data_IF_812899106514
#
_entry.id   IF_812899106514
#
_cell.length_a   1.000
_cell.length_b   1.000
_cell.length_c   1.000
_cell.angle_alpha   90.00
_cell.angle_beta   90.00
_cell.angle_gamma   90.00
#
_symmetry.space_group_name_H-M   'P 1'
#
loop_
_entity.id
_entity.type
_entity.pdbx_description
1 polymer ?
#
# COMPACT_ATOMS: atom_id res chain seq x y z
N UNK A 1 16.16 15.99 -4.85
CA UNK A 1 15.20 15.82 -5.64
C UNK A 1 14.31 14.12 -5.62
N UNK A 2 13.37 14.09 -4.92
CA UNK A 2 12.53 12.99 -4.58
C UNK A 2 11.47 12.54 -5.43
N UNK A 3 11.41 11.56 -6.09
CA UNK A 3 10.55 11.23 -7.46
C UNK A 3 9.65 10.77 -6.21
N UNK A 4 8.42 11.89 -6.44
CA UNK A 4 7.06 11.00 -5.65
C UNK A 4 6.35 9.39 -5.70
N UNK A 5 6.06 8.74 -4.68
CA UNK A 5 6.03 7.40 -5.21
C UNK A 5 4.73 7.00 -5.68
N UNK A 6 4.42 6.51 -6.55
CA UNK A 6 3.27 5.67 -7.55
C UNK A 6 2.73 4.56 -6.26
N UNK A 7 1.77 4.42 -7.13
CA UNK A 7 0.54 3.03 -5.93
C UNK A 7 1.41 2.04 -6.58
N UNK A 8 1.83 1.80 -7.59
CA UNK A 8 2.62 0.76 -7.68
C UNK A 8 3.75 0.36 -7.02
N UNK A 9 4.64 1.49 -6.48
CA UNK A 9 6.03 1.28 -5.53
C UNK A 9 5.44 0.87 -4.06
N UNK A 10 4.07 1.68 -4.04
CA UNK A 10 3.93 1.10 -2.15
C UNK A 10 3.48 0.08 -2.39
N UNK A 11 2.41 -0.78 -3.32
CA UNK A 11 2.17 -2.20 -3.68
C UNK A 11 3.37 -3.42 -3.38
N UNK A 12 4.42 -2.99 -4.30
CA UNK A 12 5.87 -3.48 -4.46
C UNK A 12 5.83 -3.97 -3.10
N UNK A 13 6.57 -2.60 -1.47
CA UNK A 13 6.58 -2.29 -0.93
C UNK A 13 5.99 -3.18 0.46
N UNK A 14 5.02 -3.28 0.24
CA UNK A 14 3.85 -4.10 1.39
C UNK A 14 4.16 -5.73 0.91
N UNK A 15 4.57 -6.20 -0.92
CA UNK A 15 4.05 -7.04 -1.20
C UNK A 15 5.64 -7.80 -0.50
N UNK A 16 6.53 -6.97 -0.44
CA UNK A 16 7.69 -7.26 -0.14
C UNK A 16 7.68 -7.86 1.63
N UNK A 17 6.73 -7.18 2.23
CA UNK A 17 6.99 -7.39 3.61
C UNK A 17 5.93 -8.93 4.04
N UNK A 18 5.14 -9.38 3.04
CA UNK A 18 4.50 -10.60 3.00
C UNK A 18 2.86 -10.25 3.07
N UNK A 19 2.31 -8.98 2.23
CA UNK A 19 0.90 -8.39 2.17
C UNK A 19 0.70 -8.99 1.28
N UNK A 20 -0.50 -9.51 1.12
CA UNK A 20 -1.31 -10.36 0.24
C UNK A 20 -3.00 -9.69 -0.57
N UNK A 21 -2.89 -9.16 -1.99
CA UNK A 21 -3.88 -8.68 -2.41
C UNK A 21 -4.71 -9.70 -2.13
N UNK A 22 -6.32 -9.15 -1.54
CA UNK A 22 -7.29 -10.02 -1.22
C UNK A 22 -8.49 -10.14 -2.01
N UNK A 23 -8.98 -8.52 -1.92
CA UNK A 23 -10.39 -8.22 -2.76
C UNK A 23 -9.64 -6.69 -3.73
N UNK A 24 -10.31 -6.71 -4.84
CA UNK A 24 -10.07 -5.55 -5.50
C UNK A 24 -11.42 -5.22 -5.87
N UNK A 25 -11.68 -3.96 -5.78
CA UNK A 25 -12.81 -3.58 -6.56
C UNK A 25 -12.80 -2.13 -7.01
N UNK A 26 -13.20 -2.40 -7.94
CA UNK A 26 -12.62 -1.21 -9.02
C UNK A 26 -10.76 -0.68 -8.82
N UNK A 27 -10.89 0.52 -8.46
CA UNK A 27 -9.66 0.87 -8.16
C UNK A 27 -8.78 0.89 -6.46
N UNK A 28 -9.74 0.26 -5.74
CA UNK A 28 -9.39 -0.34 -4.49
C UNK A 28 -8.85 -1.55 -4.29
N UNK A 29 -7.87 -1.58 -3.68
CA UNK A 29 -7.37 -2.87 -3.25
C UNK A 29 -6.70 -2.86 -1.62
N UNK A 30 -7.17 -4.58 -1.43
CA UNK A 30 -7.05 -4.22 0.48
C UNK A 30 -5.88 -6.01 0.25
N UNK A 31 -5.56 -5.90 1.05
CA UNK A 31 -3.91 -6.75 1.60
C UNK A 31 -4.13 -6.64 3.08
N UNK A 32 -4.04 -8.09 3.09
CA UNK A 32 -3.99 -9.02 4.24
C UNK A 32 -2.16 -9.60 5.04
N UNK A 33 -2.06 -9.62 5.44
CA UNK A 33 -0.81 -10.54 6.29
C UNK A 33 -0.93 -11.84 6.30
N UNK A 34 -0.49 -12.96 6.39
CA UNK A 34 -0.02 -14.17 7.29
C UNK A 34 0.05 -13.90 9.21
N UNK A 35 0.58 -12.72 9.64
CA UNK A 35 1.58 -12.54 10.81
C UNK A 35 0.67 -11.40 11.31
N UNK A 36 0.22 -10.01 10.25
CA UNK A 36 0.12 -8.66 10.77
C UNK A 36 -1.44 -8.71 10.82
N UNK A 37 -1.72 -8.14 12.13
CA UNK A 37 -3.41 -8.15 12.22
C UNK A 37 -3.86 -6.72 10.88
N UNK A 38 -4.76 -6.48 11.04
CA UNK A 38 -5.46 -5.69 10.06
C UNK A 38 -5.43 -5.72 8.25
N UNK A 39 -5.99 -4.49 7.56
CA UNK A 39 -5.42 -4.65 6.20
C UNK A 39 -5.20 -3.37 6.09
N UNK A 40 -4.47 -3.27 5.02
CA UNK A 40 -4.02 -2.06 4.51
C UNK A 40 -5.00 -2.23 3.09
N UNK A 41 -5.33 -0.87 2.56
CA UNK A 41 -5.77 0.00 1.56
C UNK A 41 -5.22 0.67 0.81
N UNK A 42 -5.40 0.09 -0.80
CA UNK A 42 -4.79 1.01 -1.31
C UNK A 42 -5.79 1.70 -2.96
N UNK A 43 -5.86 2.74 -2.80
CA UNK A 43 -6.87 3.22 -3.83
C UNK A 43 -5.83 4.00 -4.98
N UNK A 44 -6.26 4.13 -6.10
CA UNK A 44 -6.05 4.75 -7.33
C UNK A 44 -5.53 3.31 -8.07
N UNK A 45 -4.86 3.99 -9.58
CA UNK A 45 -4.41 3.05 -10.66
C UNK A 45 -2.82 3.03 -10.72
N UNK A 46 -2.13 1.89 -10.57
CA UNK A 46 -0.74 1.22 -10.50
C UNK A 46 -0.31 2.80 -10.91
N UNK A 47 -0.08 3.85 -12.06
CA UNK A 47 0.54 4.86 -12.39
C UNK A 47 0.15 6.12 -11.54
N UNK A 48 -0.57 6.14 -10.45
CA UNK A 48 -1.19 7.16 -10.14
C UNK A 48 0.11 7.18 -9.17
N UNK A 49 0.24 8.48 -8.62
CA UNK A 49 1.14 9.28 -7.58
C UNK A 49 0.07 9.22 -6.83
N UNK A 50 1.06 9.32 -5.67
CA UNK A 50 0.10 9.10 -3.65
C UNK A 50 1.22 10.39 -3.59
N UNK A 51 -0.02 11.07 -2.78
CA UNK A 51 0.35 12.16 -2.11
C UNK A 51 1.49 11.61 -0.91
N UNK A 52 2.30 12.36 -0.33
CA UNK A 52 3.22 11.97 1.20
C UNK A 52 2.53 11.34 2.03
N UNK A 53 1.05 11.98 2.62
CA UNK A 53 0.45 11.43 3.52
C UNK A 53 -0.28 10.30 3.50
N UNK A 54 -0.45 10.03 2.26
CA UNK A 54 -1.44 8.98 2.29
C UNK A 54 -0.43 7.56 1.91
N UNK A 55 0.92 7.91 1.49
CA UNK A 55 2.35 6.88 1.36
C UNK A 55 2.67 6.96 2.47
N UNK A 56 2.50 7.31 3.27
CA UNK A 56 2.89 7.24 4.82
C UNK A 56 1.88 6.67 5.94
N UNK A 57 0.79 6.89 5.40
CA UNK A 57 -0.36 6.10 5.94
C UNK A 57 -0.61 4.81 5.54
N UNK A 58 -0.23 4.26 4.43
CA UNK A 58 -0.46 2.78 3.93
C UNK A 58 0.94 2.38 4.14
N UNK A 59 2.41 3.28 4.47
CA UNK A 59 3.51 2.05 5.40
C UNK A 59 2.92 2.21 7.15
N UNK A 60 2.37 3.02 7.71
CA UNK A 60 2.05 3.21 9.27
C UNK A 60 1.23 1.39 9.34
N UNK A 61 -0.20 1.33 8.35
CA UNK A 61 -1.02 0.61 8.16
C UNK A 61 -0.84 -1.05 7.75
N UNK A 62 0.70 -0.75 7.36
CA UNK A 62 1.13 -2.14 6.93
C UNK A 62 2.49 -2.42 7.80
N UNK A 63 2.80 -1.50 9.06
CA UNK A 63 3.65 -1.66 10.30
C UNK A 63 5.00 -1.61 9.54
N UNK A 64 5.18 -0.79 8.52
CA UNK A 64 6.40 -0.06 8.34
C UNK A 64 7.05 1.36 8.90
N UNK A 65 6.46 1.59 9.07
CA UNK A 65 6.40 2.63 9.85
C UNK A 65 5.60 3.01 11.19
N UNK A 66 6.63 3.59 11.85
CA UNK A 66 5.97 3.86 13.34
C UNK A 66 5.51 5.01 13.82
#
# INVERSE_FOLDING_TARGET
>A
MGAVPKVREAIKLIEADGWREVITKGSHRQFKHPEKAGRVTIAGQPSDDLAPGTYNSILKQAGLKG
#
